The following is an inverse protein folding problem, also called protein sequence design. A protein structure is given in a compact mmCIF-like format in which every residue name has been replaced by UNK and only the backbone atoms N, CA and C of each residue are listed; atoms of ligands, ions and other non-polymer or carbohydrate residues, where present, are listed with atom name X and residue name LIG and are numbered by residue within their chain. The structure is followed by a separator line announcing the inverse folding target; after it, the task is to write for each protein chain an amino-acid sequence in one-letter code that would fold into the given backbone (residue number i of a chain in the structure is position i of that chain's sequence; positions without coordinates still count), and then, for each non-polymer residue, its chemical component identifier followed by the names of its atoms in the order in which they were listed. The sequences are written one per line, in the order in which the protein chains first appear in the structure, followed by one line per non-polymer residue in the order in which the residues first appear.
data_IF_209593087318
#
_entry.id   IF_209593087318
#
_cell.length_a   1.000
_cell.length_b   1.000
_cell.length_c   1.000
_cell.angle_alpha   90.00
_cell.angle_beta   90.00
_cell.angle_gamma   90.00
#
_symmetry.space_group_name_H-M   'P 1'
#
loop_
_entity.id
_entity.type
_entity.pdbx_description
1 polymer ?
#
# COMPACT_ATOMS: atom_id res chain seq x y z
N UNK A 1 -29.87 -10.04 15.05
CA UNK A 1 -29.38 -11.27 14.13
C UNK A 1 -30.47 -11.46 12.99
N UNK A 2 -29.91 -11.39 11.56
CA UNK A 2 -30.96 -12.45 10.98
C UNK A 2 -30.34 -13.40 10.28
N UNK A 3 -31.05 -14.48 10.39
CA UNK A 3 -30.63 -16.13 10.34
C UNK A 3 -31.16 -16.00 8.83
N UNK A 4 -30.48 -16.19 7.78
CA UNK A 4 -30.63 -16.68 6.31
C UNK A 4 -29.68 -17.67 5.91
N UNK A 5 -30.46 -18.35 4.75
CA UNK A 5 -30.27 -19.61 4.06
C UNK A 5 -29.18 -19.32 3.02
N UNK A 6 -27.70 -19.49 3.24
CA UNK A 6 -26.32 -19.44 2.20
C UNK A 6 -26.88 -20.96 1.68
N UNK A 7 -26.43 -21.12 -0.35
CA UNK A 7 -26.52 -22.56 -1.02
C UNK A 7 -25.12 -22.18 -0.94
N UNK A 8 -24.22 -23.09 -0.41
CA UNK A 8 -23.22 -23.70 -1.24
C UNK A 8 -23.39 -24.76 -0.83
N UNK A 9 -23.10 -25.48 -2.29
CA UNK A 9 -23.32 -27.32 -2.68
C UNK A 9 -24.09 -27.79 -1.53
N UNK A 10 -25.30 -28.57 -1.94
CA UNK A 10 -25.83 -29.20 -1.23
C UNK A 10 -25.70 -30.06 0.18
N UNK A 11 -25.26 -28.55 0.71
CA UNK A 11 -25.32 -28.69 2.43
C UNK A 11 -26.18 -26.76 3.10
N UNK A 12 -27.26 -27.52 3.83
CA UNK A 12 -27.59 -25.96 4.49
C UNK A 12 -27.18 -25.86 5.83
N UNK A 13 -25.71 -24.75 5.63
CA UNK A 13 -25.76 -24.50 6.89
C UNK A 13 -26.41 -22.75 7.21
N UNK A 14 -26.81 -22.83 8.25
CA UNK A 14 -27.29 -21.71 8.92
C UNK A 14 -26.34 -20.68 9.47
N UNK A 15 -25.87 -19.40 9.29
CA UNK A 15 -24.96 -18.53 9.47
C UNK A 15 -25.54 -17.32 9.90
N UNK A 16 -24.80 -16.94 10.70
CA UNK A 16 -25.18 -15.28 11.26
C UNK A 16 -24.57 -14.63 10.84
N UNK A 17 -25.83 -13.29 10.59
CA UNK A 17 -25.07 -12.56 9.42
C UNK A 17 -25.83 -11.10 9.70
N UNK A 18 -26.19 -9.92 8.80
CA UNK A 18 -26.44 -8.80 8.83
C UNK A 18 -27.13 -8.75 7.76
N UNK A 19 -28.31 -7.66 8.24
CA UNK A 19 -29.13 -7.89 7.18
C UNK A 19 -28.49 -6.66 5.87
N UNK A 20 -27.35 -5.79 6.06
CA UNK A 20 -26.51 -5.42 5.02
C UNK A 20 -25.50 -6.12 4.21
N UNK A 21 -24.94 -7.12 4.87
CA UNK A 21 -24.26 -7.99 4.49
C UNK A 21 -25.42 -9.13 3.12
N UNK A 22 -26.58 -9.17 3.54
CA UNK A 22 -27.36 -9.92 2.50
C UNK A 22 -28.02 -8.80 1.23
N UNK A 23 -28.25 -7.69 1.78
CA UNK A 23 -27.70 -7.17 0.53
C UNK A 23 -26.34 -6.83 -0.23
N UNK A 24 -25.83 -6.65 0.25
CA UNK A 24 -24.24 -6.54 -0.42
C UNK A 24 -24.19 -7.66 -1.19
N UNK A 25 -24.58 -9.01 -0.60
CA UNK A 25 -23.96 -10.60 -1.30
C UNK A 25 -25.13 -10.42 -2.47
N UNK A 26 -25.89 -9.45 -2.72
CA UNK A 26 -26.85 -9.83 -3.61
C UNK A 26 -26.27 -9.87 -5.41
N UNK A 27 -25.51 -8.54 -4.85
CA UNK A 27 -24.72 -7.81 -6.27
C UNK A 27 -23.87 -8.75 -6.92
N UNK A 28 -23.09 -9.92 -5.71
CA UNK A 28 -22.02 -10.42 -6.08
C UNK A 28 -22.39 -11.99 -6.89
N UNK A 29 -22.07 -12.15 -8.04
CA UNK A 29 -21.84 -13.24 -8.21
C UNK A 29 -21.67 -14.71 -7.74
N UNK A 30 -22.82 -15.41 -7.37
CA UNK A 30 -22.67 -16.36 -6.51
C UNK A 30 -21.78 -17.65 -6.45
N UNK A 31 -21.30 -17.56 -7.51
CA UNK A 31 -20.06 -18.24 -7.87
C UNK A 31 -18.64 -18.11 -6.69
N UNK A 32 -18.93 -16.76 -6.31
CA UNK A 32 -17.28 -16.03 -5.64
C UNK A 32 -17.46 -16.17 -3.93
N UNK A 33 -18.72 -16.81 -3.89
CA UNK A 33 -19.04 -17.19 -1.97
C UNK A 33 -19.72 -16.01 -1.33
N UNK A 34 -19.97 -16.27 -0.17
CA UNK A 34 -20.69 -15.25 0.31
C UNK A 34 -19.58 -14.56 1.61
N UNK A 35 -19.54 -13.42 1.85
CA UNK A 35 -18.90 -12.66 2.43
C UNK A 35 -19.51 -12.15 3.44
N UNK A 36 -18.88 -12.53 4.96
CA UNK A 36 -19.47 -12.43 6.24
C UNK A 36 -18.75 -11.79 7.24
N UNK A 37 -17.86 -10.53 7.21
CA UNK A 37 -17.01 -9.68 7.22
C UNK A 37 -17.34 -8.46 6.80
N UNK A 38 -16.48 -7.30 7.57
CA UNK A 38 -16.31 -5.97 7.49
C UNK A 38 -15.45 -5.61 6.06
N UNK A 39 -16.55 -5.18 4.81
CA UNK A 39 -15.82 -5.11 3.90
C UNK A 39 -15.01 -3.46 3.67
N UNK A 40 -14.14 -3.71 3.98
CA UNK A 40 -12.72 -1.96 4.00
C UNK A 40 -12.99 -2.17 2.14
N UNK A 41 -11.78 -0.82 2.14
CA UNK A 41 -11.12 -0.65 0.64
C UNK A 41 -10.46 -1.75 0.11
N UNK A 42 -9.69 -2.69 0.86
CA UNK A 42 -8.56 -3.70 0.62
C UNK A 42 -9.43 -4.88 0.02
N UNK A 43 -10.63 -5.25 0.87
CA UNK A 43 -11.66 -6.19 0.64
C UNK A 43 -12.64 -6.25 -0.76
N UNK A 44 -12.61 -4.91 -1.02
CA UNK A 44 -13.17 -4.64 -2.14
C UNK A 44 -12.77 -4.49 -3.63
N UNK A 45 -11.47 -4.14 -3.19
CA UNK A 45 -10.16 -4.42 -4.10
C UNK A 45 -10.16 -6.20 -4.85
N UNK A 46 -10.50 -6.95 -3.50
CA UNK A 46 -9.68 -8.55 -3.30
C UNK A 46 -10.86 -8.72 -4.32
N UNK A 47 -12.06 -9.20 -3.89
CA UNK A 47 -13.80 -9.23 -4.22
C UNK A 47 -13.60 -8.72 -5.83
N UNK A 48 -12.95 -7.52 -6.37
CA UNK A 48 -12.72 -6.99 -7.92
C UNK A 48 -12.06 -8.15 -8.29
N UNK A 49 -11.20 -8.18 -8.08
CA UNK A 49 -9.95 -9.02 -8.61
C UNK A 49 -10.44 -10.49 -8.95
N UNK A 50 -10.53 -11.24 -7.81
CA UNK A 50 -11.55 -12.07 -7.84
C UNK A 50 -12.52 -12.63 -8.75
N UNK A 51 -13.78 -12.03 -8.72
CA UNK A 51 -14.40 -11.45 -10.04
C UNK A 51 -14.14 -11.38 -11.44
N UNK A 52 -13.11 -10.90 -11.53
CA UNK A 52 -12.16 -10.41 -13.12
C UNK A 52 -11.86 -11.31 -13.06
N UNK A 53 -11.22 -12.03 -12.38
CA UNK A 53 -10.10 -13.67 -12.46
C UNK A 53 -11.44 -14.54 -13.54
N UNK A 54 -12.34 -14.83 -12.62
CA UNK A 54 -13.55 -16.23 -12.18
C UNK A 54 -14.45 -15.69 -13.36
N UNK A 55 -15.05 -14.30 -13.91
CA UNK A 55 -15.84 -14.28 -14.69
C UNK A 55 -15.53 -13.12 -15.53
N UNK A 56 -14.76 -12.74 -15.51
CA UNK A 56 -13.88 -11.58 -17.01
C UNK A 56 -14.28 -10.59 -16.60
N UNK A 57 -14.78 -10.08 -18.09
CA UNK A 57 -14.58 -8.38 -18.03
C UNK A 57 -16.42 -8.11 -17.55
N UNK A 58 -16.98 -8.60 -18.75
CA UNK A 58 -18.75 -8.28 -18.33
C UNK A 58 -19.24 -8.13 -17.03
N UNK A 59 -18.79 -9.21 -16.43
CA UNK A 59 -19.89 -9.59 -15.24
C UNK A 59 -19.03 -8.68 -13.97
N UNK A 60 -17.85 -8.39 -14.06
CA UNK A 60 -16.99 -7.67 -13.18
C UNK A 60 -17.93 -6.14 -13.73
N UNK A 61 -18.02 -5.91 -14.85
CA UNK A 61 -18.80 -3.99 -15.04
C UNK A 61 -19.78 -4.24 -14.14
N UNK A 62 -20.84 -4.99 -14.32
CA UNK A 62 -22.06 -5.53 -13.65
C UNK A 62 -21.84 -5.48 -12.07
N UNK A 63 -21.24 -5.99 -11.58
CA UNK A 63 -21.02 -6.10 -10.14
C UNK A 63 -20.73 -4.56 -9.47
N UNK A 64 -19.42 -4.11 -10.73
CA UNK A 64 -18.72 -3.01 -9.84
C UNK A 64 -19.96 -1.67 -9.71
N UNK A 65 -20.89 -1.61 -11.16
CA UNK A 65 -22.13 -0.79 -11.05
C UNK A 65 -23.05 -1.01 -9.52
N UNK A 66 -23.27 -2.34 -9.78
CA UNK A 66 -24.21 -2.35 -8.11
C UNK A 66 -23.51 -1.90 -6.99
N UNK A 67 -22.32 -2.49 -6.58
CA UNK A 67 -21.36 -1.98 -5.71
C UNK A 67 -21.44 -0.39 -5.60
N UNK A 68 -21.27 0.10 -6.42
CA UNK A 68 -21.68 1.82 -6.88
C UNK A 68 -22.96 2.06 -6.46
N UNK A 69 -23.96 1.63 -7.08
CA UNK A 69 -25.39 1.98 -6.70
C UNK A 69 -25.33 1.78 -4.48
N UNK A 70 -24.96 0.70 -4.58
CA UNK A 70 -25.24 0.54 -3.16
C UNK A 70 -24.19 1.29 -2.16
N UNK A 71 -23.27 1.55 -2.58
CA UNK A 71 -22.20 2.21 -1.85
C UNK A 71 -22.86 3.87 -1.50
N UNK A 72 -23.47 4.57 -2.59
CA UNK A 72 -23.80 5.55 -2.40
C UNK A 72 -25.20 5.37 -2.13
N UNK A 73 -26.06 4.85 -2.14
CA UNK A 73 -27.35 4.66 -1.72
C UNK A 73 -27.52 4.89 0.08
N UNK A 74 -26.09 3.68 0.52
CA UNK A 74 -26.18 3.54 1.68
C UNK A 74 -25.30 4.24 2.41
N UNK A 75 -24.25 5.25 1.61
CA UNK A 75 -23.36 6.14 2.20
C UNK A 75 -24.48 7.39 2.86
N UNK A 76 -25.03 7.87 1.60
CA UNK A 76 -26.14 9.01 2.16
C UNK A 76 -27.25 8.58 3.31
N UNK A 77 -27.27 7.26 3.21
CA UNK A 77 -28.27 6.85 4.32
C UNK A 77 -28.00 6.74 6.08
N UNK A 78 -26.57 6.78 5.54
CA UNK A 78 -25.60 6.67 6.84
C UNK A 78 -25.57 7.90 7.47
N UNK A 79 -25.21 8.97 7.08
CA UNK A 79 -25.87 10.28 7.06
C UNK A 79 -24.39 10.42 7.83
N UNK A 80 -22.95 10.36 7.73
CA UNK A 80 -21.88 10.51 8.19
C UNK A 80 -21.52 12.11 8.05
N UNK A 81 -21.04 12.49 9.00
CA UNK A 81 -20.57 14.01 9.05
C UNK A 81 -19.55 14.20 9.82
N UNK A 82 -19.35 15.20 9.68
CA UNK A 82 -17.68 15.51 10.55
C UNK A 82 -18.08 16.75 11.37
N UNK A 83 -18.23 16.80 12.49
CA UNK A 83 -19.00 17.68 13.68
C UNK A 83 -17.33 18.59 14.84
N UNK A 84 -17.13 19.12 15.20
CA UNK A 84 -16.13 19.34 16.46
C UNK A 84 -16.10 18.57 17.22
N UNK A 85 -17.17 18.01 17.50
CA UNK A 85 -17.64 17.18 18.39
C UNK A 85 -17.12 15.60 18.25
N UNK A 86 -16.95 15.22 17.02
CA UNK A 86 -16.78 13.68 16.64
C UNK A 86 -14.77 14.10 16.77
N UNK A 87 -14.15 14.88 17.39
CA UNK A 87 -12.58 15.31 17.33
C UNK A 87 -12.46 14.60 18.89
N UNK A 88 -12.29 13.70 19.64
CA UNK A 88 -12.34 13.76 21.18
C UNK A 88 -10.62 13.77 20.89
N UNK A 89 -10.45 14.95 22.32
CA UNK A 89 -9.40 14.73 22.58
C UNK A 89 -8.94 13.65 23.86
N UNK A 90 -8.01 12.53 23.97
CA UNK A 90 -8.22 11.46 25.04
C UNK A 90 -7.13 12.54 26.48
N UNK A 91 -8.20 12.10 27.36
CA UNK A 91 -7.71 13.06 29.13
C UNK A 91 -6.21 12.23 29.04
N UNK A 92 -5.85 11.44 29.08
CA UNK A 92 -4.42 10.96 29.50
C UNK A 92 -3.40 11.67 28.74
N UNK A 93 -3.85 12.72 27.63
CA UNK A 93 -2.57 13.46 26.91
C UNK A 93 -2.00 14.21 27.62
N UNK A 94 -2.40 14.95 28.85
CA UNK A 94 -1.96 16.09 29.61
C UNK A 94 -0.90 15.36 30.80
N UNK A 95 -1.25 14.11 30.75
CA UNK A 95 -0.26 13.35 31.61
C UNK A 95 0.79 13.08 31.19
N UNK A 96 0.60 12.57 29.70
CA UNK A 96 2.06 11.74 29.03
C UNK A 96 2.69 13.11 28.98
N UNK A 97 2.38 14.24 28.25
CA UNK A 97 2.91 15.19 27.89
C UNK A 97 3.68 15.96 29.11
N UNK A 98 3.49 16.18 30.46
CA UNK A 98 3.68 16.44 31.24
C UNK A 98 5.25 15.44 31.97
N UNK A 99 5.31 14.00 32.00
CA UNK A 99 5.95 13.13 31.96
C UNK A 99 6.96 13.43 30.97
N UNK A 100 6.78 13.42 29.87
CA UNK A 100 7.77 13.83 28.95
C UNK A 100 8.65 15.29 29.19
N UNK A 101 8.12 15.86 29.41
CA UNK A 101 8.58 17.29 29.55
C UNK A 101 8.91 17.04 30.90
N UNK A 102 8.96 16.45 32.13
CA UNK A 102 10.49 15.87 33.39
C UNK A 102 11.01 15.18 32.80
N UNK A 103 10.71 14.83 31.98
CA UNK A 103 12.33 13.80 30.94
C UNK A 103 13.26 14.01 30.31
N UNK A 104 12.62 15.05 29.64
CA UNK A 104 13.08 16.51 29.02
C UNK A 104 14.03 17.27 29.92
N UNK A 105 13.40 17.63 30.30
CA UNK A 105 14.41 18.74 32.03
C UNK A 105 15.63 17.75 32.68
N UNK A 106 15.51 16.17 32.76
CA UNK A 106 16.49 15.23 33.30
C UNK A 106 17.65 15.79 32.53
N UNK A 107 17.59 14.98 31.06
CA UNK A 107 18.70 15.07 30.11
C UNK A 107 19.13 16.89 29.91
N UNK A 108 18.39 17.71 29.93
CA UNK A 108 18.88 18.82 30.06
C UNK A 108 19.51 19.53 30.86
N UNK A 109 19.40 18.65 32.22
CA UNK A 109 20.08 18.94 33.55
C UNK A 109 22.02 18.38 33.37
N UNK A 110 21.63 16.55 32.69
CA UNK A 110 22.73 16.06 32.47
C UNK A 110 23.54 16.86 31.43
N UNK A 111 23.04 17.43 30.22
CA UNK A 111 23.82 18.29 29.63
C UNK A 111 24.51 19.14 29.58
N UNK A 112 23.70 19.96 30.56
CA UNK A 112 24.50 21.06 32.05
C UNK A 112 25.28 20.84 32.24
N UNK A 113 25.59 19.70 33.23
CA UNK A 113 26.57 19.06 33.82
C UNK A 113 28.05 18.53 33.04
N UNK A 114 27.42 18.25 32.03
CA UNK A 114 28.32 17.88 31.06
C UNK A 114 28.70 16.59 30.99
N UNK A 115 27.55 15.89 31.65
CA UNK A 115 27.72 14.28 31.19
C UNK A 115 27.74 13.84 29.93
N UNK A 116 26.69 14.07 29.31
CA UNK A 116 26.11 13.61 27.50
C UNK A 116 26.94 14.60 26.72
N UNK A 117 26.74 14.92 25.44
CA UNK A 117 27.17 15.76 24.08
C UNK A 117 26.02 16.30 23.72
N UNK A 118 26.07 16.95 23.12
CA UNK A 118 24.92 17.59 21.64
C UNK A 118 24.37 16.89 21.39
N UNK A 119 24.87 16.10 20.74
CA UNK A 119 24.13 14.87 19.65
C UNK A 119 24.00 14.21 20.42
N UNK A 120 24.38 13.33 21.23
CA UNK A 120 23.04 13.01 22.81
C UNK A 120 22.49 13.21 23.29
N UNK A 121 22.12 14.71 23.41
CA UNK A 121 20.93 15.89 23.89
C UNK A 121 19.78 15.40 23.35
N UNK A 122 20.28 16.00 21.55
CA UNK A 122 19.29 16.08 20.89
C UNK A 122 18.57 14.67 19.95
N UNK A 123 19.42 13.57 19.99
CA UNK A 123 18.81 11.87 20.02
C UNK A 123 17.84 12.03 21.01
N UNK A 124 17.95 12.09 22.68
CA UNK A 124 17.45 11.66 23.49
C UNK A 124 16.02 12.61 23.31
N UNK A 125 16.07 13.61 23.18
CA UNK A 125 14.93 14.78 23.27
C UNK A 125 14.17 14.85 22.17
N UNK A 126 14.76 14.18 21.68
CA UNK A 126 14.21 13.80 19.88
C UNK A 126 13.29 12.09 20.18
N UNK A 127 13.84 11.68 20.70
CA UNK A 127 13.26 10.01 20.75
C UNK A 127 12.56 10.44 21.86
N UNK A 128 12.31 10.80 23.32
CA UNK A 128 11.64 11.44 24.23
C UNK A 128 10.27 11.79 23.68
N UNK A 129 10.22 12.69 22.58
CA UNK A 129 9.37 13.17 22.28
C UNK A 129 8.25 12.41 21.02
N UNK A 130 9.22 11.76 20.28
CA UNK A 130 8.51 10.76 19.30
C UNK A 130 7.80 9.89 20.23
N UNK A 131 8.20 8.94 21.18
CA UNK A 131 7.59 7.76 22.10
C UNK A 131 6.30 8.95 22.36
N UNK A 132 6.46 9.94 23.16
CA UNK A 132 5.48 10.89 23.81
C UNK A 132 4.35 10.69 22.60
N UNK A 133 4.47 10.61 21.18
CA UNK A 133 3.52 10.93 20.35
C UNK A 133 2.95 9.50 19.87
N UNK A 134 3.58 8.58 20.23
CA UNK A 134 3.16 7.57 19.86
C UNK A 134 2.01 7.05 20.73
N UNK A 135 2.25 7.29 22.09
CA UNK A 135 1.27 7.40 23.18
C UNK A 135 0.43 7.95 23.47
N UNK A 136 0.53 9.14 22.73
CA UNK A 136 -0.61 9.94 22.47
C UNK A 136 -1.60 9.44 21.40
N UNK A 137 -1.10 8.85 20.66
CA UNK A 137 -1.57 7.97 19.35
C UNK A 137 -2.77 6.93 20.09
N UNK A 138 -1.97 6.30 20.65
CA UNK A 138 -2.38 4.72 21.20
C UNK A 138 -3.67 5.25 22.11
N UNK A 139 -3.70 6.35 22.90
CA UNK A 139 -4.55 6.50 23.90
C UNK A 139 -5.76 6.83 23.17
N UNK A 140 -5.22 7.87 21.88
CA UNK A 140 -6.23 8.36 21.42
C UNK A 140 -7.22 7.48 20.65
N UNK A 141 -6.99 6.45 19.85
CA UNK A 141 -7.71 5.03 19.38
C UNK A 141 -8.05 4.44 20.14
N UNK A 142 -7.72 4.27 22.02
CA UNK A 142 -8.06 3.14 22.73
C UNK A 142 -9.82 4.46 22.98
N UNK A 143 -9.57 5.39 22.79
CA UNK A 143 -10.57 6.48 23.75
C UNK A 143 -11.62 6.73 22.29
N UNK A 144 -11.49 6.41 20.74
CA UNK A 144 -12.33 6.52 19.96
C UNK A 144 -13.31 5.55 19.69
N UNK A 145 -14.47 5.98 19.70
CA UNK A 145 -16.08 4.74 19.64
C UNK A 145 -16.16 4.17 17.89
N UNK A 146 -15.82 3.41 18.29
CA UNK A 146 -16.06 2.79 16.62
C UNK A 146 -16.72 2.96 16.03
N UNK A 147 -18.14 3.63 16.46
CA UNK A 147 -19.08 4.79 15.36
C UNK A 147 -18.96 5.85 15.50
N UNK A 148 -17.79 6.45 15.61
CA UNK A 148 -16.99 7.84 15.33
C UNK A 148 -17.07 7.92 14.09
N UNK A 149 -17.33 9.01 13.26
CA UNK A 149 -17.56 9.35 12.09
C UNK A 149 -15.79 9.19 11.25
N UNK A 150 -14.99 9.79 11.98
CA UNK A 150 -13.86 10.07 12.03
C UNK A 150 -13.17 9.07 12.01
N UNK A 151 -13.58 7.65 13.06
CA UNK A 151 -12.86 6.90 12.97
C UNK A 151 -13.29 5.89 11.72
N UNK A 152 -14.76 5.79 11.54
CA UNK A 152 -15.11 4.73 10.68
C UNK A 152 -14.54 5.40 8.55
N UNK A 153 -14.16 6.71 8.84
CA UNK A 153 -13.64 7.10 7.65
C UNK A 153 -11.76 6.38 7.06
N UNK A 154 -11.30 6.62 8.23
CA UNK A 154 -10.25 6.22 8.05
C UNK A 154 -9.59 4.59 8.03
N UNK A 155 -10.77 3.83 9.28
CA UNK A 155 -10.64 2.61 9.43
C UNK A 155 -11.36 1.79 7.60
N UNK A 156 -12.28 2.39 7.31
CA UNK A 156 -12.59 2.04 6.13
C UNK A 156 -11.83 2.04 5.14
N UNK A 157 -10.77 2.99 4.93
CA UNK A 157 -9.96 3.20 3.95
C UNK A 157 -10.61 4.30 2.36
N UNK A 158 -11.44 5.05 3.27
CA UNK A 158 -12.21 5.97 2.23
C UNK A 158 -11.67 7.11 2.35
N UNK A 159 -11.15 7.54 3.33
CA UNK A 159 -10.10 8.80 3.11
C UNK A 159 -10.02 9.47 4.76
N UNK A 160 -8.77 9.49 5.22
CA UNK A 160 -8.08 9.84 6.20
C UNK A 160 -6.76 8.53 6.84
N UNK A 161 -6.07 8.85 7.29
CA UNK A 161 -5.10 8.20 7.76
C UNK A 161 -4.88 8.17 9.78
N UNK A 162 -4.49 7.50 10.33
CA UNK A 162 -4.84 7.32 11.83
C UNK A 162 -3.64 8.39 12.27
N UNK A 163 -2.23 9.21 11.24
CA UNK A 163 -1.87 10.19 11.58
C UNK A 163 -2.57 11.15 11.35
N UNK A 164 -3.49 11.37 9.99
CA UNK A 164 -4.35 12.56 10.36
C UNK A 164 -5.09 13.08 11.47
N UNK A 165 -5.49 11.65 12.19
CA UNK A 165 -6.58 11.88 13.05
C UNK A 165 -5.69 11.77 14.21
N UNK A 166 -4.57 11.66 14.16
CA UNK A 166 -3.81 12.40 15.65
C UNK A 166 -3.56 13.60 15.36
N UNK A 167 -3.48 13.92 14.24
CA UNK A 167 -2.88 15.96 14.10
C UNK A 167 -4.17 16.45 14.77
N UNK A 168 -5.52 15.86 14.44
CA UNK A 168 -6.73 16.68 14.44
C UNK A 168 -7.12 16.30 16.26
N UNK A 169 -6.78 15.52 17.00
CA UNK A 169 -6.69 15.57 18.41
C UNK A 169 -6.27 15.22 19.45
N UNK A 170 -4.66 14.27 19.11
CA UNK A 170 -3.91 13.52 19.40
C UNK A 170 -2.51 15.09 19.74
N UNK A 171 -1.61 15.18 18.87
CA UNK A 171 -0.83 16.16 18.98
C UNK A 171 -0.47 16.37 17.75
N UNK A 172 0.33 17.12 16.84
CA UNK A 172 1.27 17.40 15.79
C UNK A 172 2.27 16.65 15.54
N UNK A 173 3.19 16.88 17.16
CA UNK A 173 4.42 16.19 17.02
C UNK A 173 6.01 16.79 17.00
N UNK A 174 6.76 15.76 16.37
CA UNK A 174 8.12 16.49 15.90
C UNK A 174 7.90 17.29 14.56
N UNK A 175 8.82 18.36 13.95
CA UNK A 175 8.61 19.24 12.70
C UNK A 175 10.02 18.77 12.12
N UNK A 176 10.35 18.73 10.78
CA UNK A 176 11.16 18.87 10.00
C UNK A 176 11.65 20.80 9.52
N UNK A 177 12.76 20.70 9.72
CA UNK A 177 12.72 22.55 9.23
C UNK A 177 13.07 22.33 7.76
N UNK A 178 13.71 23.45 7.04
CA UNK A 178 13.84 23.09 5.30
C UNK A 178 15.45 22.80 5.37
N UNK A 179 15.94 22.29 6.08
CA UNK A 179 17.21 21.44 5.73
C UNK A 179 17.06 19.99 5.79
N UNK A 180 15.86 19.78 6.55
CA UNK A 180 15.45 18.16 7.03
C UNK A 180 15.78 17.62 8.14
N UNK A 181 16.51 18.51 8.99
CA UNK A 181 16.47 18.39 10.07
C UNK A 181 15.10 18.30 11.18
N UNK A 182 15.15 17.41 12.31
CA UNK A 182 13.81 17.69 13.09
C UNK A 182 14.01 18.71 14.20
N UNK A 183 13.29 19.40 14.49
CA UNK A 183 13.27 20.65 15.46
C UNK A 183 12.84 19.73 16.68
N UNK A 184 13.72 20.31 17.70
CA UNK A 184 13.83 19.35 19.07
C UNK A 184 12.39 20.25 19.31
N UNK A 185 12.22 21.25 19.53
CA UNK A 185 10.91 21.87 19.88
C UNK A 185 9.32 21.16 19.58
N UNK A 186 8.51 20.18 20.00
CA UNK A 186 7.40 19.77 19.17
C UNK A 186 6.01 20.72 19.52
N UNK A 187 5.14 20.17 18.45
CA UNK A 187 4.28 21.02 18.60
C UNK A 187 3.45 20.24 19.53
N UNK A 188 2.82 20.71 20.40
CA UNK A 188 1.90 19.55 21.78
C UNK A 188 0.58 20.28 21.26
N UNK A 189 0.04 21.21 20.86
CA UNK A 189 -1.06 21.57 20.40
C UNK A 189 -1.76 20.84 18.98
N UNK A 190 -2.96 20.57 19.40
CA UNK A 190 -3.46 19.85 18.07
C UNK A 190 -4.39 20.86 17.62
N UNK A 191 -5.22 20.41 16.30
CA UNK A 191 -6.16 21.44 15.20
C UNK A 191 -7.18 21.72 16.42
N UNK A 192 -7.83 21.03 17.43
CA UNK A 192 -8.94 20.79 17.37
C UNK A 192 -8.68 22.21 19.09
N UNK A 193 -7.77 22.19 19.70
CA UNK A 193 -7.05 23.12 20.48
C UNK A 193 -6.83 24.30 20.20
N UNK A 194 -5.86 24.40 18.97
CA UNK A 194 -5.54 25.60 18.28
C UNK A 194 -4.02 25.52 18.15
N UNK A 195 -3.21 26.09 17.51
CA UNK A 195 -1.30 26.17 17.59
C UNK A 195 -1.16 27.39 18.08
N UNK A 196 -0.25 27.67 18.64
CA UNK A 196 0.10 29.14 19.20
C UNK A 196 0.82 29.58 18.12
N UNK A 197 1.09 31.07 18.32
CA UNK A 197 2.00 31.71 16.53
C UNK A 197 3.27 30.96 16.56
N UNK A 198 4.01 30.34 17.24
CA UNK A 198 5.43 29.34 17.33
C UNK A 198 5.13 28.69 16.48
N UNK A 199 4.29 27.60 17.22
CA UNK A 199 3.98 26.43 17.03
C UNK A 199 3.43 26.05 15.27
N UNK A 200 2.28 27.13 15.12
CA UNK A 200 1.84 27.60 13.73
C UNK A 200 3.16 27.67 12.55
N UNK A 201 3.79 29.06 13.57
CA UNK A 201 5.08 29.58 12.15
C UNK A 201 5.92 28.44 12.38
N UNK A 202 6.65 27.50 13.16
CA UNK A 202 7.31 26.51 12.80
C UNK A 202 6.76 25.46 11.79
N UNK A 203 5.26 24.91 11.78
CA UNK A 203 4.40 24.60 11.09
C UNK A 203 4.94 24.59 9.24
N UNK A 204 5.02 26.18 8.99
CA UNK A 204 5.07 26.73 8.11
C UNK A 204 6.39 25.98 7.38
N UNK A 205 8.01 25.61 7.76
CA UNK A 205 8.72 25.72 7.16
C UNK A 205 8.41 24.31 6.66
N UNK A 206 8.30 22.83 7.38
CA UNK A 206 8.06 22.09 6.83
C UNK A 206 7.34 21.51 5.93
N UNK A 207 5.99 22.26 5.63
CA UNK A 207 4.93 22.79 4.82
C UNK A 207 4.99 23.20 3.82
N UNK A 208 5.66 24.44 3.70
CA UNK A 208 6.30 25.58 2.66
C UNK A 208 7.31 24.39 2.10
N UNK A 209 8.24 23.48 2.42
CA UNK A 209 9.52 22.67 1.99
C UNK A 209 8.40 21.53 1.03
N UNK A 210 7.53 20.91 1.53
CA UNK A 210 6.52 20.06 1.03
C UNK A 210 6.20 20.66 -0.18
N UNK A 211 5.21 21.67 -0.07
CA UNK A 211 5.00 22.65 -1.30
C UNK A 211 5.90 22.82 -2.44
N UNK A 212 6.91 22.69 -2.04
CA UNK A 212 8.18 23.38 -3.12
C UNK A 212 8.70 22.68 -3.57
N UNK A 213 8.91 21.68 -3.18
CA UNK A 213 9.03 20.19 -3.67
C UNK A 213 8.60 19.30 -4.18
N UNK A 214 7.29 19.22 -3.59
CA UNK A 214 6.03 18.57 -4.69
C UNK A 214 6.16 19.53 -6.07
N UNK A 215 6.38 20.69 -6.26
CA UNK A 215 6.42 21.20 -7.36
C UNK A 215 7.78 21.16 -8.51
N UNK A 216 8.93 20.57 -7.93
CA UNK A 216 10.60 20.68 -8.11
C UNK A 216 10.41 19.58 -8.77
N UNK A 217 10.27 18.63 -7.67
CA UNK A 217 10.42 16.98 -8.64
C UNK A 217 9.70 16.36 -9.19
N UNK A 218 8.58 17.07 -9.10
CA UNK A 218 7.25 16.61 -10.55
C UNK A 218 7.80 16.85 -11.86
N UNK A 219 9.25 17.91 -12.19
CA UNK A 219 9.42 18.04 -13.49
C UNK A 219 10.97 16.56 -13.65
N UNK A 220 11.93 16.22 -12.51
CA UNK A 220 12.24 15.38 -12.85
C UNK A 220 12.24 14.01 -12.90
N UNK A 221 10.65 13.23 -12.23
CA UNK A 221 9.86 12.55 -12.54
C UNK A 221 9.47 12.25 -13.89
N UNK A 222 8.83 13.79 -14.51
CA UNK A 222 8.39 13.59 -15.76
C UNK A 222 10.09 13.38 -16.79
N UNK A 223 11.03 14.32 -16.44
CA UNK A 223 11.87 14.41 -17.06
C UNK A 223 12.52 12.54 -16.95
N UNK A 224 12.49 11.76 -15.82
CA UNK A 224 12.93 10.37 -16.50
C UNK A 224 11.85 9.91 -16.82
N UNK A 225 10.85 9.67 -16.69
CA UNK A 225 9.66 8.81 -18.22
C UNK A 225 10.27 9.44 -18.96
N UNK A 226 10.11 10.64 -19.63
CA UNK A 226 10.63 11.11 -20.91
C UNK A 226 12.17 10.29 -21.51
N UNK A 227 12.92 9.99 -20.31
CA UNK A 227 14.19 9.45 -20.74
C UNK A 227 13.86 7.59 -21.32
N UNK A 228 13.02 7.19 -19.81
CA UNK A 228 12.43 5.82 -20.12
C UNK A 228 11.97 5.65 -21.34
N UNK A 229 11.44 5.92 -22.07
CA UNK A 229 10.21 6.29 -23.10
C UNK A 229 11.21 6.24 -24.40
N UNK A 230 12.20 7.34 -24.48
CA UNK A 230 13.35 7.58 -25.86
C UNK A 230 13.77 6.06 -25.76
N UNK A 231 14.34 5.27 -24.69
CA UNK A 231 14.77 4.23 -24.66
C UNK A 231 14.35 3.10 -24.72
N UNK A 232 12.83 2.92 -24.13
CA UNK A 232 12.17 1.75 -24.40
C UNK A 232 11.05 1.71 -25.68
N UNK A 233 11.03 2.81 -26.39
CA UNK A 233 9.91 2.80 -27.45
C UNK A 233 9.98 2.01 -28.62
N UNK A 234 11.42 1.82 -28.92
CA UNK A 234 11.60 0.50 -29.89
C UNK A 234 11.00 -0.97 -29.62
N UNK A 235 11.04 -1.13 -28.11
CA UNK A 235 10.49 -2.37 -27.89
C UNK A 235 9.20 -2.72 -28.04
N UNK A 236 8.99 -3.33 -28.97
CA UNK A 236 7.58 -4.64 -29.59
C UNK A 236 7.70 -5.60 -29.59
N UNK A 237 6.41 -6.02 -29.60
CA UNK A 237 6.38 -7.62 -29.48
C UNK A 237 6.07 -8.22 -30.90
N UNK A 238 7.33 -8.52 -31.53
CA UNK A 238 7.69 -8.62 -33.10
C UNK A 238 7.45 -10.42 -33.34
N UNK A 239 7.23 -11.14 -32.65
CA UNK A 239 7.80 -12.55 -33.03
C UNK A 239 7.05 -13.26 -31.83
N UNK A 240 6.54 -14.50 -31.68
CA UNK A 240 6.35 -15.85 -30.77
C UNK A 240 7.18 -16.31 -30.44
N UNK A 241 8.27 -16.78 -30.81
CA UNK A 241 9.42 -17.42 -30.07
C UNK A 241 10.36 -17.45 -30.57
N UNK A 242 11.35 -16.54 -29.90
CA UNK A 242 12.79 -16.06 -30.05
C UNK A 242 14.00 -17.40 -30.29
N UNK A 243 13.23 -18.59 -29.96
CA UNK A 243 14.31 -19.69 -29.86
C UNK A 243 15.31 -20.08 -28.67
N UNK A 244 15.45 -19.01 -27.86
CA UNK A 244 16.40 -18.61 -26.52
C UNK A 244 16.43 -20.48 -26.14
N UNK A 245 17.79 -21.06 -25.52
CA UNK A 245 17.74 -21.79 -24.75
C UNK A 245 18.53 -21.62 -23.92
N UNK A 246 18.61 -20.27 -23.37
CA UNK A 246 18.69 -19.46 -21.89
C UNK A 246 17.43 -19.09 -21.04
N UNK A 247 16.69 -19.93 -19.44
CA UNK A 247 16.07 -19.43 -18.96
C UNK A 247 16.77 -18.61 -18.28
N UNK A 248 16.06 -17.49 -16.98
CA UNK A 248 16.59 -17.33 -16.07
C UNK A 248 16.24 -18.09 -14.72
N UNK A 249 16.81 -17.97 -13.62
CA UNK A 249 16.28 -18.36 -12.42
C UNK A 249 15.64 -17.47 -11.39
N UNK A 250 14.82 -17.40 -10.66
CA UNK A 250 14.06 -16.66 -9.91
C UNK A 250 13.86 -16.89 -8.59
N UNK A 251 14.33 -16.41 -7.79
CA UNK A 251 14.05 -16.95 -5.94
C UNK A 251 13.33 -15.77 -5.69
N UNK A 252 12.80 -15.87 -4.40
CA UNK A 252 12.15 -15.14 -3.62
C UNK A 252 13.55 -14.46 -3.43
N UNK A 253 12.92 -12.76 -2.82
CA UNK A 253 13.92 -11.58 -2.37
C UNK A 253 13.38 -11.59 -0.99
N UNK A 254 15.03 -11.82 -0.50
CA UNK A 254 15.45 -11.53 0.62
C UNK A 254 15.92 -10.55 1.52
N UNK A 255 16.06 -9.45 2.42
CA UNK A 255 16.61 -8.76 2.93
C UNK A 255 16.44 -8.85 4.20
N UNK A 256 18.30 -9.93 5.22
CA UNK A 256 18.08 -10.46 6.04
C UNK A 256 17.12 -11.81 6.16
N UNK A 257 16.21 -11.39 7.52
CA UNK A 257 15.20 -12.00 7.44
C UNK A 257 13.64 -12.09 6.64
N UNK A 258 14.04 -10.83 6.46
CA UNK A 258 12.80 -10.22 5.79
C UNK A 258 12.77 -10.37 4.44
N UNK A 259 11.16 -11.18 4.17
CA UNK A 259 11.06 -11.76 2.43
C UNK A 259 10.40 -9.99 2.22
N UNK A 260 11.08 -9.46 1.04
CA UNK A 260 10.97 -8.47 0.35
C UNK A 260 9.88 -8.60 -0.37
N UNK A 261 10.12 -9.78 -1.81
CA UNK A 261 9.18 -10.10 -2.33
C UNK A 261 8.99 -11.80 -2.66
N UNK A 262 7.63 -12.28 -2.68
CA UNK A 262 7.32 -13.61 -2.57
C UNK A 262 7.70 -14.19 -3.52
N UNK A 263 8.31 -15.62 -4.02
CA UNK A 263 8.36 -16.05 -5.39
C UNK A 263 7.30 -15.99 -5.98
N UNK A 264 5.83 -16.38 -5.46
CA UNK A 264 4.79 -16.26 -5.98
C UNK A 264 4.14 -14.87 -6.97
N UNK A 265 5.03 -13.87 -6.58
CA UNK A 265 4.73 -12.48 -6.96
C UNK A 265 5.55 -12.45 -8.28
N UNK A 266 6.73 -13.11 -8.25
CA UNK A 266 7.78 -12.51 -9.13
C UNK A 266 7.65 -13.64 -10.39
N UNK A 267 6.47 -15.24 -10.67
CA UNK A 267 6.51 -15.87 -10.89
C UNK A 267 5.08 -16.22 -11.73
N UNK A 268 4.13 -15.30 -11.40
CA UNK A 268 2.46 -15.05 -12.07
C UNK A 268 2.98 -14.26 -12.85
N UNK A 269 1.98 -15.35 -13.88
CA UNK A 269 2.45 -14.79 -15.04
C UNK A 269 3.25 -14.70 -16.48
N UNK A 270 4.20 -15.69 -16.04
CA UNK A 270 5.28 -16.26 -16.36
C UNK A 270 5.37 -17.06 -17.09
N UNK A 271 6.08 -17.38 -17.84
CA UNK A 271 6.05 -18.82 -18.78
C UNK A 271 7.58 -19.76 -17.82
N UNK A 272 6.84 -20.70 -17.81
CA UNK A 272 8.08 -21.75 -17.33
C UNK A 272 9.06 -21.99 -18.26
N UNK A 273 10.31 -22.39 -18.17
CA UNK A 273 11.19 -22.46 -19.63
C UNK A 273 11.87 -24.12 -19.30
N UNK A 274 11.72 -24.74 -17.91
CA UNK A 274 11.86 -26.38 -18.17
C UNK A 274 10.65 -26.46 -17.11
N UNK A 275 10.59 -27.80 -17.36
CA UNK A 275 9.26 -28.98 -16.60
C UNK A 275 9.16 -28.62 -14.73
N UNK A 276 8.64 -28.14 -14.41
CA UNK A 276 8.34 -28.03 -12.87
C UNK A 276 7.46 -28.95 -12.21
N UNK A 277 8.82 -29.90 -11.53
CA UNK A 277 8.15 -31.19 -10.94
C UNK A 277 8.18 -30.93 -9.45
N UNK A 278 7.29 -31.62 -8.77
CA UNK A 278 7.37 -31.77 -7.05
C UNK A 278 8.44 -32.52 -6.66
N UNK A 279 9.14 -32.31 -5.83
CA UNK A 279 10.27 -33.04 -5.30
C UNK A 279 9.70 -34.24 -4.94
N UNK A 280 8.80 -34.37 -4.04
CA UNK A 280 8.46 -35.63 -3.58
C UNK A 280 7.32 -36.30 -4.17
N UNK A 281 6.74 -35.85 -5.14
CA UNK A 281 5.73 -36.79 -5.81
C UNK A 281 5.99 -37.11 -7.82
N UNK A 282 6.54 -36.62 -7.56
CA UNK A 282 7.53 -36.59 -8.79
C UNK A 282 6.72 -36.19 -10.19
N UNK A 283 5.41 -35.68 -9.58
CA UNK A 283 4.41 -34.85 -10.83
C UNK A 283 4.38 -33.74 -11.05
N UNK A 284 4.31 -33.62 -12.69
CA UNK A 284 4.66 -32.03 -13.38
C UNK A 284 3.51 -31.22 -12.87
N UNK A 285 3.99 -30.36 -11.96
CA UNK A 285 3.28 -28.93 -11.42
C UNK A 285 2.80 -28.12 -12.96
N UNK A 286 3.97 -27.82 -13.82
CA UNK A 286 3.77 -27.24 -14.92
C UNK A 286 4.87 -27.26 -15.85
N UNK A 287 4.10 -27.79 -17.29
CA UNK A 287 4.68 -28.01 -18.16
C UNK A 287 5.38 -26.96 -18.74
N UNK A 288 6.82 -27.63 -19.34
CA UNK A 288 7.55 -26.73 -19.92
C UNK A 288 6.42 -25.31 -21.39
N UNK A 289 7.40 -24.22 -21.31
CA UNK A 289 6.64 -23.19 -22.29
C UNK A 289 4.89 -23.07 -21.79
N UNK A 290 4.49 -23.24 -20.70
CA UNK A 290 3.49 -23.07 -20.04
C UNK A 290 3.35 -22.07 -18.82
N UNK A 291 2.27 -21.45 -19.19
CA UNK A 291 1.73 -20.10 -18.28
C UNK A 291 1.31 -20.57 -16.51
N UNK A 292 2.39 -19.93 -15.73
CA UNK A 292 2.54 -20.35 -14.56
C UNK A 292 1.41 -19.19 -13.89
N UNK A 293 0.29 -19.93 -14.17
CA UNK A 293 -1.11 -18.86 -13.12
C UNK A 293 -1.17 -19.03 -11.75
N UNK A 294 -1.58 -18.39 -11.24
CA UNK A 294 -2.32 -18.19 -9.39
C UNK A 294 -2.35 -19.64 -8.75
N UNK A 295 -2.91 -20.39 -9.24
CA UNK A 295 -3.78 -21.57 -8.83
C UNK A 295 -1.62 -22.48 -9.24
N UNK A 296 -1.33 -22.31 -10.20
CA UNK A 296 0.14 -23.23 -10.44
C UNK A 296 1.44 -22.30 -9.48
N UNK A 297 1.29 -21.13 -9.19
CA UNK A 297 1.76 -20.56 -8.15
C UNK A 297 1.93 -20.87 -6.81
N UNK A 298 0.56 -20.95 -6.27
CA UNK A 298 0.15 -21.91 -5.14
C UNK A 298 0.59 -23.46 -4.81
N UNK A 299 0.55 -23.96 -6.16
CA UNK A 299 1.05 -25.25 -6.28
C UNK A 299 2.53 -25.58 -5.63
N UNK A 300 3.31 -24.85 -6.51
CA UNK A 300 5.00 -24.94 -6.34
C UNK A 300 5.10 -24.06 -4.89
N UNK A 301 4.32 -23.11 -4.51
CA UNK A 301 4.74 -22.80 -2.46
C UNK A 301 4.67 -24.03 -2.03
N UNK A 302 3.44 -24.19 -2.05
CA UNK A 302 3.15 -26.06 -1.45
C UNK A 302 3.52 -26.79 -1.93
N UNK A 303 4.77 -27.27 -2.67
CA UNK A 303 5.87 -28.36 -2.45
C UNK A 303 7.18 -27.93 -2.43
N UNK A 304 7.37 -26.88 -1.68
CA UNK A 304 8.23 -25.81 -1.20
C UNK A 304 9.40 -25.75 -2.10
N UNK A 305 8.97 -25.79 -3.39
CA UNK A 305 10.09 -25.45 -4.57
C UNK A 305 10.85 -23.78 -4.72
N UNK A 306 12.10 -23.74 -3.97
CA UNK A 306 12.52 -21.92 -3.69
C UNK A 306 12.73 -21.32 -5.01
N UNK A 307 13.18 -22.40 -5.92
CA UNK A 307 13.61 -21.87 -7.40
C UNK A 307 13.03 -22.26 -8.82
N UNK A 308 12.30 -21.56 -9.66
CA UNK A 308 12.22 -21.77 -11.00
C UNK A 308 13.19 -21.43 -12.08
N UNK A 309 12.64 -21.51 -12.90
CA UNK A 309 13.55 -21.26 -14.28
C UNK A 309 12.48 -20.80 -14.83
N UNK A 310 12.12 -19.56 -15.44
CA UNK A 310 11.03 -18.84 -16.12
C UNK A 310 11.65 -18.55 -17.66
N UNK A 311 11.06 -17.75 -18.56
CA UNK A 311 11.43 -16.95 -19.61
C UNK A 311 11.55 -15.97 -19.48
N UNK A 312 12.17 -14.90 -20.09
CA UNK A 312 12.32 -13.68 -19.17
C UNK A 312 12.79 -12.46 -20.50
N UNK A 313 12.61 -11.24 -21.22
CA UNK A 313 13.00 -10.59 -21.71
C UNK A 313 14.58 -10.41 -22.05
N UNK A 314 14.98 -10.63 -20.89
CA UNK A 314 16.33 -10.12 -20.78
C UNK A 314 17.38 -11.17 -21.83
N UNK A 315 16.98 -12.46 -22.06
CA UNK A 315 17.80 -13.67 -22.58
C UNK A 315 16.90 -13.93 -23.84
N UNK A 316 16.35 -12.68 -24.24
CA UNK A 316 15.44 -12.91 -25.53
C UNK A 316 16.63 -12.47 -26.60
N UNK A 317 16.27 -13.22 -28.05
CA UNK A 317 17.46 -13.40 -28.85
C UNK A 317 17.04 -12.86 -30.04
N UNK A 318 15.32 -11.90 -29.65
CA UNK A 318 15.05 -11.16 -30.92
C UNK A 318 15.85 -10.24 -31.01
N UNK A 319 15.77 -9.65 -32.65
CA UNK A 319 16.65 -8.27 -32.95
C UNK A 319 16.46 -7.57 -32.38
N UNK A 320 15.14 -6.52 -33.00
CA UNK A 320 14.21 -5.81 -32.25
C UNK A 320 13.08 -6.22 -31.81
N UNK A 321 13.17 -5.72 -30.31
CA UNK A 321 12.04 -5.84 -29.51
C UNK A 321 11.81 -7.48 -28.50
N UNK A 322 10.68 -7.38 -28.56
CA UNK A 322 10.81 -8.76 -27.89
C UNK A 322 9.68 -10.08 -28.54
N UNK A 323 10.21 -11.23 -28.14
CA UNK A 323 8.98 -12.19 -28.36
C UNK A 323 8.50 -12.28 -27.30
N UNK A 324 6.75 -12.76 -27.46
CA UNK A 324 5.51 -13.00 -26.88
C UNK A 324 5.73 -14.47 -25.60
N UNK A 325 6.67 -15.25 -25.96
CA UNK A 325 7.21 -16.38 -24.90
C UNK A 325 7.88 -15.75 -24.25
N UNK A 326 8.50 -14.97 -23.96
CA UNK A 326 9.97 -14.22 -23.27
C UNK A 326 9.13 -13.24 -22.52
N UNK A 327 8.06 -12.61 -23.14
CA UNK A 327 7.65 -11.23 -22.21
C UNK A 327 6.27 -11.85 -21.65
N UNK A 328 6.01 -12.78 -22.09
CA UNK A 328 4.85 -13.96 -21.49
C UNK A 328 3.50 -12.85 -20.87
N UNK A 329 2.78 -12.61 -20.51
CA UNK A 329 1.25 -12.19 -19.68
C UNK A 329 1.34 -10.52 -19.99
N UNK A 330 0.81 -9.87 -20.97
CA UNK A 330 0.13 -8.37 -20.49
C UNK A 330 -0.90 -8.18 -19.32
N UNK A 331 -0.04 -7.48 -18.33
CA UNK A 331 -0.65 -7.28 -16.92
C UNK A 331 -2.14 -6.54 -17.14
N UNK A 332 -2.25 -5.97 -17.90
CA UNK A 332 -3.50 -4.38 -17.97
C UNK A 332 -4.71 -5.70 -18.64
N UNK A 333 -4.49 -6.39 -19.63
CA UNK A 333 -5.32 -7.34 -19.77
C UNK A 333 -5.81 -8.63 -19.27
N UNK A 334 -4.53 -9.04 -18.59
CA UNK A 334 -4.63 -10.53 -17.96
C UNK A 334 -4.44 -11.76 -18.46
N UNK A 335 -4.34 -10.90 -20.08
CA UNK A 335 -4.11 -12.44 -21.12
C UNK A 335 -2.97 -12.47 -21.94
N UNK A 336 -2.43 -13.61 -22.68
CA UNK A 336 -0.30 -13.27 -23.24
C UNK A 336 -0.62 -12.53 -24.27
N UNK A 337 0.06 -11.87 -24.32
CA UNK A 337 0.60 -10.56 -24.82
C UNK A 337 0.39 -11.09 -26.25
N UNK A 338 -0.10 -9.88 -27.16
CA UNK A 338 -0.02 -9.96 -28.57
C UNK A 338 1.08 -9.25 -29.45
N UNK A 339 1.64 -10.33 -30.50
CA UNK A 339 2.08 -8.92 -31.68
C UNK A 339 1.49 -7.72 -31.91
N UNK A 340 3.20 -6.90 -31.86
CA UNK A 340 2.30 -5.43 -32.73
C UNK A 340 2.42 -4.82 -30.95
N UNK A 341 2.12 -5.22 -29.70
CA UNK A 341 2.05 -4.50 -28.32
C UNK A 341 3.39 -3.93 -28.18
N UNK A 342 3.08 -2.47 -27.71
CA UNK A 342 4.33 -1.13 -26.93
C UNK A 342 4.86 -1.48 -25.88
N UNK A 343 4.93 -3.20 -25.48
CA UNK A 343 5.36 -3.04 -24.38
C UNK A 343 6.39 -2.15 -23.62
N UNK A 344 7.66 -1.70 -24.28
CA UNK A 344 8.80 -0.99 -23.73
C UNK A 344 8.09 0.53 -23.54
N UNK A 345 7.06 0.95 -24.09
CA UNK A 345 6.28 2.60 -23.92
C UNK A 345 5.36 2.07 -21.96
N UNK A 346 4.80 0.92 -22.42
CA UNK A 346 3.80 0.19 -20.99
C UNK A 346 4.74 0.36 -19.51
N UNK A 347 5.86 -0.64 -19.97
CA UNK A 347 6.90 -0.50 -19.08
C UNK A 347 7.47 0.86 -18.11
N UNK A 348 8.02 1.83 -19.50
CA UNK A 348 8.77 3.02 -19.30
C UNK A 348 7.50 3.86 -18.35
N UNK A 349 6.32 3.95 -18.57
CA UNK A 349 5.22 4.43 -17.78
C UNK A 349 4.39 3.60 -16.74
N UNK A 350 4.74 2.71 -16.50
CA UNK A 350 4.57 1.67 -15.39
C UNK A 350 5.89 1.67 -14.17
N UNK A 351 6.78 2.56 -14.86
CA UNK A 351 7.87 2.88 -13.43
C UNK A 351 7.37 4.80 -13.44
N UNK A 352 7.38 5.04 -14.38
CA UNK A 352 7.66 6.64 -14.13
C UNK A 352 5.90 7.55 -13.73
N UNK A 353 4.98 6.51 -14.10
CA UNK A 353 3.96 7.26 -12.99
C UNK A 353 4.08 7.15 -11.58
N UNK A 354 4.33 5.71 -11.30
CA UNK A 354 4.34 5.42 -9.87
C UNK A 354 5.56 6.20 -9.03
N UNK A 355 6.61 6.61 -10.00
CA UNK A 355 7.79 7.55 -9.90
C UNK A 355 7.66 9.09 -9.21
N UNK A 356 6.77 9.27 -10.01
CA UNK A 356 5.87 10.81 -9.77
C UNK A 356 5.08 11.23 -8.74
N UNK A 357 3.98 9.52 -8.72
CA UNK A 357 3.16 9.62 -7.42
C UNK A 357 4.68 9.35 -5.79
N UNK A 358 5.19 8.60 -5.84
CA UNK A 358 5.97 8.37 -4.62
C UNK A 358 6.55 9.90 -4.32
N UNK A 359 7.14 10.58 -5.46
CA UNK A 359 7.68 12.26 -5.09
C UNK A 359 6.46 13.20 -4.73
N UNK A 360 5.35 12.83 -5.24
CA UNK A 360 4.31 13.53 -4.62
C UNK A 360 3.70 13.23 -3.05
N UNK A 361 3.65 11.68 -3.09
CA UNK A 361 2.75 11.23 -1.79
C UNK A 361 3.69 11.34 -0.47
N UNK A 362 4.73 10.83 -0.48
CA UNK A 362 5.79 11.36 0.43
C UNK A 362 6.08 12.74 1.20
N UNK A 363 5.54 13.55 0.81
CA UNK A 363 5.76 15.50 1.06
C UNK A 363 4.50 15.74 1.48
N UNK A 364 3.06 15.26 1.00
CA UNK A 364 1.78 15.92 1.64
C UNK A 364 2.05 15.35 3.17
N UNK A 365 2.90 14.50 4.06
CA UNK A 365 2.72 14.54 5.31
C UNK A 365 3.70 15.09 5.56
N UNK A 366 4.75 15.73 5.00
CA UNK A 366 6.04 16.98 5.27
C UNK A 366 6.03 17.63 6.12
N UNK A 367 5.13 18.02 7.28
CA UNK A 367 5.29 18.63 8.41
C UNK A 367 5.91 17.79 9.62
N UNK A 368 5.60 16.35 9.45
CA UNK A 368 5.80 15.54 10.85
C UNK A 368 6.69 14.57 10.46
N UNK A 369 7.37 14.57 11.57
CA UNK A 369 8.50 13.40 10.93
C UNK A 369 8.43 12.32 11.08
N UNK A 370 9.08 11.35 10.26
CA UNK A 370 9.57 10.24 10.28
C UNK A 370 10.78 9.25 9.42
N UNK A 371 11.11 8.19 9.80
CA UNK A 371 11.97 7.64 8.97
C UNK A 371 13.30 8.19 7.79
N UNK A 372 13.67 8.42 7.91
CA UNK A 372 14.92 9.52 7.29
C UNK A 372 15.49 8.00 6.30
N UNK A 373 14.93 7.30 5.35
CA UNK A 373 15.50 6.50 4.46
C UNK A 373 15.11 7.19 3.01
N UNK A 374 16.03 7.20 2.43
CA UNK A 374 16.41 7.51 1.11
C UNK A 374 15.22 6.49 0.22
N UNK A 375 13.96 6.69 0.55
CA UNK A 375 13.06 5.68 -0.05
C UNK A 375 12.62 5.92 -1.24
N UNK A 376 13.11 6.69 -2.42
CA UNK A 376 12.81 6.98 -3.89
C UNK A 376 13.79 8.00 -4.53
N UNK A 377 13.39 8.35 -5.62
CA UNK A 377 13.91 9.38 -6.65
C UNK A 377 14.51 10.76 -5.88
#
# INVERSE_FOLDING_TARGET
SCKTRGRVQNKVQLMETTVGRLIFNQVIPSDLGYYNEVIDKKKVAEIISKCYRSKGYDETVKMLDGIKELGFKYATKAGITVGVTDVSIPPEKADIIAKSEESVVKVEQQYGRGLITEDERYERVTGIWKDATDQVTDALLAHLDHMNPIYMMANSGARGSIQQIRQLAGMRGLMADPSGEIIDLPIRSNFREGLTVLEYFISTHGARKGLADTALRTADSGYLTRRLVDVAQDVIIREDRCGTAEGFLVEAVKDGDDVIESLPDRIIGRIAFNDIIHPETGEVLVSADTEINEEAAEQIVAANIEKVTIRTVLTCKTRHGACRKCYCRNLATGKRVEIGEAVGIMAAQSIGEPGTQLTMRTFHTGGVAGEDITQGL
#
